data_IF_397753965796
#
_entry.id   IF_397753965796
#
_cell.length_a   1.000
_cell.length_b   1.000
_cell.length_c   1.000
_cell.angle_alpha   90.00
_cell.angle_beta   90.00
_cell.angle_gamma   90.00
#
_symmetry.space_group_name_H-M   'P 1'
#
loop_
_entity.id
_entity.type
_entity.pdbx_description
1 polymer ?
#
# COMPACT_ATOMS: atom_id res chain seq x y z
N UNK A 1 -42.09 -1.77 -18.68
CA UNK A 1 -41.26 -3.14 -19.62
C UNK A 1 -40.02 -3.38 -18.85
N UNK A 2 -40.28 -4.36 -17.87
CA UNK A 2 -38.47 -4.55 -17.64
C UNK A 2 -38.05 -5.74 -18.26
N UNK A 3 -37.08 -5.46 -19.09
CA UNK A 3 -35.88 -6.26 -20.13
C UNK A 3 -35.32 -6.91 -18.62
N UNK A 4 -35.87 -7.98 -18.42
CA UNK A 4 -34.54 -8.81 -17.59
C UNK A 4 -33.49 -9.50 -18.35
N UNK A 5 -32.12 -9.42 -17.98
CA UNK A 5 -31.21 -9.67 -19.19
C UNK A 5 -30.73 -11.02 -18.58
N UNK A 6 -30.91 -12.16 -18.94
CA UNK A 6 -30.35 -13.03 -18.96
C UNK A 6 -29.14 -13.64 -19.24
N UNK A 7 -27.66 -13.83 -18.22
CA UNK A 7 -26.33 -14.16 -18.74
C UNK A 7 -26.31 -15.90 -19.32
N UNK A 8 -26.03 -16.74 -20.06
CA UNK A 8 -25.89 -17.72 -20.22
C UNK A 8 -23.98 -17.91 -20.76
N UNK A 9 -23.34 -18.57 -19.83
CA UNK A 9 -21.51 -18.73 -19.90
C UNK A 9 -21.41 -20.64 -20.37
N UNK A 10 -20.95 -20.97 -21.39
CA UNK A 10 -20.05 -22.31 -21.64
C UNK A 10 -18.66 -22.07 -21.67
N UNK A 11 -18.16 -23.07 -21.28
CA UNK A 11 -16.65 -23.31 -21.35
C UNK A 11 -15.94 -23.02 -22.87
N UNK A 12 -15.22 -21.98 -22.88
CA UNK A 12 -15.03 -21.92 -24.66
C UNK A 12 -13.30 -22.48 -24.94
N UNK A 13 -12.97 -22.69 -24.00
CA UNK A 13 -11.84 -23.47 -23.99
C UNK A 13 -10.50 -22.11 -23.85
N UNK A 14 -8.95 -22.68 -23.62
CA UNK A 14 -8.27 -21.31 -23.25
C UNK A 14 -7.67 -20.68 -24.88
N UNK A 15 -7.49 -19.49 -24.48
CA UNK A 15 -7.39 -18.63 -24.97
C UNK A 15 -5.72 -17.62 -24.85
N UNK A 16 -4.81 -17.41 -25.90
CA UNK A 16 -3.46 -16.61 -25.48
C UNK A 16 -3.79 -15.22 -24.93
N UNK A 17 -3.41 -14.98 -23.55
CA UNK A 17 -3.56 -13.41 -23.57
C UNK A 17 -2.18 -12.64 -22.47
N UNK A 18 -2.43 -11.03 -22.94
CA UNK A 18 -0.56 -11.11 -22.22
C UNK A 18 -0.98 -10.62 -20.70
N UNK A 19 -0.87 -11.50 -19.89
CA UNK A 19 -0.95 -11.72 -18.66
C UNK A 19 0.40 -11.27 -18.23
N UNK A 20 0.68 -10.76 -17.08
CA UNK A 20 1.55 -10.41 -16.35
C UNK A 20 1.65 -10.56 -14.20
N UNK A 21 2.81 -10.97 -13.67
CA UNK A 21 2.27 -10.64 -12.44
C UNK A 21 3.32 -9.79 -11.59
N UNK A 22 1.51 -9.22 -10.97
CA UNK A 22 2.06 -8.25 -10.36
C UNK A 22 2.08 -8.62 -8.68
N UNK A 23 3.09 -7.99 -8.09
CA UNK A 23 4.13 -8.21 -6.68
C UNK A 23 3.96 -6.94 -6.15
N UNK A 24 3.42 -6.82 -4.94
CA UNK A 24 3.30 -5.89 -3.83
C UNK A 24 4.23 -6.21 -2.24
N UNK A 25 5.03 -4.75 -2.50
CA UNK A 25 5.98 -4.42 -1.78
C UNK A 25 5.57 -3.64 -0.63
N UNK A 26 6.13 -4.04 0.56
CA UNK A 26 5.97 -3.81 1.78
C UNK A 26 7.16 -2.62 2.46
N UNK A 27 7.68 -1.69 2.32
CA UNK A 27 9.33 -1.35 2.53
C UNK A 27 10.00 -2.10 1.33
N UNK A 28 9.99 -2.32 0.35
CA UNK A 28 11.19 -3.42 0.33
C UNK A 28 10.93 -4.27 -0.11
N UNK A 29 9.62 -4.97 1.12
CA UNK A 29 9.94 -6.42 1.46
C UNK A 29 8.59 -7.27 0.53
N UNK A 30 8.68 -8.09 -0.28
CA UNK A 30 7.74 -8.83 -0.93
C UNK A 30 6.60 -9.51 0.16
N UNK A 31 5.64 -9.48 -0.11
CA UNK A 31 4.35 -9.79 0.44
C UNK A 31 3.30 -10.51 -0.67
N UNK A 32 4.05 -12.07 -0.06
CA UNK A 32 3.91 -13.49 -1.24
C UNK A 32 2.32 -13.19 -1.44
N UNK A 33 1.67 -13.32 -0.24
CA UNK A 33 -0.10 -13.50 -0.37
C UNK A 33 -0.65 -12.76 -1.10
N UNK A 34 -0.38 -11.57 -1.71
CA UNK A 34 -1.01 -10.19 -2.70
C UNK A 34 -0.05 -10.67 -3.40
N UNK A 35 0.30 -11.54 -4.20
CA UNK A 35 0.65 -11.39 -5.37
C UNK A 35 -0.62 -12.24 -5.97
N UNK A 36 -0.73 -11.08 -7.36
CA UNK A 36 -1.73 -11.89 -8.54
C UNK A 36 -1.57 -11.50 -10.07
N UNK A 37 -1.97 -12.46 -10.59
CA UNK A 37 -1.78 -12.19 -12.06
C UNK A 37 -2.60 -11.62 -12.92
N UNK A 38 -2.80 -10.56 -13.57
CA UNK A 38 -3.22 -9.13 -13.93
C UNK A 38 -2.95 -8.85 -15.59
N UNK A 39 -4.15 -8.75 -16.22
CA UNK A 39 -3.91 -8.59 -18.03
C UNK A 39 -2.92 -6.84 -17.60
N UNK A 40 -1.71 -7.22 -18.91
CA UNK A 40 -0.79 -6.12 -18.67
C UNK A 40 -1.25 -4.89 -18.92
N UNK A 41 -2.57 -4.49 -19.24
CA UNK A 41 -3.38 -2.90 -20.02
C UNK A 41 -4.24 -2.60 -18.40
N UNK A 42 -4.67 -3.42 -17.53
CA UNK A 42 -5.20 -3.21 -15.68
C UNK A 42 -4.48 -3.52 -14.87
N UNK A 43 -3.05 -3.46 -15.33
CA UNK A 43 -1.74 -3.88 -14.20
C UNK A 43 -1.45 -2.57 -13.58
N UNK A 44 -1.95 -1.66 -14.08
CA UNK A 44 -1.54 -0.18 -13.59
C UNK A 44 -2.72 0.16 -12.24
N UNK A 45 -3.74 0.34 -13.30
CA UNK A 45 -5.50 0.28 -12.66
C UNK A 45 -5.33 -0.06 -11.33
N UNK A 46 -5.29 -1.87 -11.39
CA UNK A 46 -5.79 -2.28 -9.99
C UNK A 46 -4.50 -2.27 -9.41
N UNK A 47 -3.32 -2.50 -9.49
CA UNK A 47 -2.04 -2.00 -8.83
C UNK A 47 -2.02 -0.98 -7.84
N UNK A 48 -2.94 0.25 -8.42
CA UNK A 48 -3.26 1.42 -7.62
C UNK A 48 -4.19 0.87 -6.84
N UNK A 49 -5.40 0.00 -7.01
CA UNK A 49 -6.99 0.42 -5.99
C UNK A 49 -6.10 -0.95 -4.68
N UNK A 50 -5.38 -1.39 -5.44
CA UNK A 50 -4.81 -2.26 -4.32
C UNK A 50 -3.92 -1.61 -3.54
N UNK A 51 -3.34 -0.80 -3.51
CA UNK A 51 -2.29 0.20 -3.19
C UNK A 51 -3.29 0.93 -1.90
N UNK A 52 -4.40 1.60 -2.44
CA UNK A 52 -5.38 2.79 -1.81
C UNK A 52 -5.78 1.57 -1.07
N UNK A 53 -6.54 0.62 -1.13
CA UNK A 53 -6.92 -0.38 0.13
C UNK A 53 -6.09 -0.53 1.07
N UNK A 54 -5.00 -1.50 0.68
CA UNK A 54 -4.25 -1.28 1.84
C UNK A 54 -3.83 -0.26 2.46
N UNK A 55 -3.55 1.17 2.14
CA UNK A 55 -3.54 2.43 2.91
C UNK A 55 -4.28 2.65 3.78
N UNK A 56 -5.64 2.25 3.20
CA UNK A 56 -7.18 2.47 4.07
C UNK A 56 -6.93 1.66 5.41
N UNK A 57 -6.56 0.58 4.98
CA UNK A 57 -6.45 -0.90 5.64
C UNK A 57 -5.67 -1.05 6.51
N UNK A 58 -4.34 -0.30 6.63
CA UNK A 58 -3.08 -0.90 7.67
C UNK A 58 -3.18 0.74 8.24
N UNK A 59 -2.73 0.10 9.67
CA UNK A 59 -2.81 1.11 10.55
C UNK A 59 -1.60 2.29 10.39
N UNK A 60 -1.47 3.62 10.97
CA UNK A 60 -0.35 4.39 10.68
C UNK A 60 0.27 3.83 11.86
N UNK A 61 1.94 3.76 11.66
CA UNK A 61 3.16 3.56 12.56
C UNK A 61 3.69 5.00 12.93
N UNK A 62 4.73 4.83 13.70
CA UNK A 62 5.88 5.88 13.88
C UNK A 62 6.60 5.96 12.54
N UNK A 63 6.61 5.49 12.20
CA UNK A 63 7.68 5.59 10.45
C UNK A 63 6.40 5.41 9.33
N UNK A 64 6.78 6.13 8.21
CA UNK A 64 6.03 6.23 7.16
C UNK A 64 6.61 4.36 6.28
N UNK A 65 5.05 4.25 5.98
CA UNK A 65 5.32 2.50 5.49
C UNK A 65 5.11 2.94 3.89
N UNK A 66 5.71 3.07 3.10
CA UNK A 66 5.61 2.70 1.56
C UNK A 66 5.64 1.23 0.78
N UNK A 67 4.02 1.64 0.46
CA UNK A 67 3.26 0.31 -0.19
C UNK A 67 3.60 0.50 -2.01
N UNK A 68 4.16 -0.25 -2.33
CA UNK A 68 4.51 -0.60 -4.01
C UNK A 68 3.65 -1.61 -4.34
N UNK A 69 3.06 -1.51 -5.96
CA UNK A 69 3.05 -2.55 -6.71
C UNK A 69 4.12 -2.60 -7.56
N UNK A 70 4.57 -3.89 -7.90
CA UNK A 70 5.47 -3.81 -8.80
C UNK A 70 5.35 -5.21 -10.17
N UNK A 71 5.94 -5.05 -11.38
CA UNK A 71 5.34 -5.97 -12.76
C UNK A 71 6.79 -6.47 -12.41
N UNK A 72 7.35 -7.26 -11.96
CA UNK A 72 8.67 -7.78 -12.13
C UNK A 72 9.67 -6.44 -11.41
N UNK A 73 10.85 -6.05 -12.07
CA UNK A 73 11.81 -5.11 -11.48
C UNK A 73 11.00 -3.62 -11.26
N UNK A 74 9.93 -3.31 -12.43
CA UNK A 74 9.38 -1.93 -12.14
C UNK A 74 7.96 -1.47 -11.80
N UNK A 75 8.21 -0.85 -10.38
CA UNK A 75 7.31 -0.07 -9.68
C UNK A 75 6.47 0.53 -10.72
N UNK A 76 5.04 0.03 -10.49
CA UNK A 76 3.84 0.33 -11.14
C UNK A 76 2.96 1.46 -10.58
N UNK A 77 2.68 1.28 -9.28
CA UNK A 77 2.27 2.55 -8.35
C UNK A 77 2.72 1.96 -7.04
N UNK A 78 2.43 3.38 -6.43
CA UNK A 78 2.69 3.73 -5.20
C UNK A 78 2.50 4.45 -3.93
N UNK A 79 1.91 4.12 -2.94
CA UNK A 79 0.65 4.56 -2.25
C UNK A 79 2.51 4.93 -0.16
N UNK A 80 1.63 5.88 0.10
CA UNK A 80 2.93 5.83 1.17
C UNK A 80 1.49 5.76 2.29
N UNK A 81 1.57 5.48 3.52
CA UNK A 81 1.05 5.58 4.72
C UNK A 81 1.57 6.36 5.22
N UNK A 82 1.28 7.74 5.95
CA UNK A 82 1.62 8.54 6.95
C UNK A 82 1.90 8.74 8.28
N UNK A 83 3.32 8.82 8.56
CA UNK A 83 3.62 8.10 9.87
C UNK A 83 3.12 9.13 11.15
N UNK A 84 2.85 8.51 12.00
CA UNK A 84 2.68 9.51 13.21
C UNK A 84 3.79 10.38 13.75
N UNK A 85 3.11 11.81 13.97
CA UNK A 85 4.16 12.62 14.54
C UNK A 85 3.90 13.59 15.73
N UNK A 86 4.82 13.36 16.46
CA UNK A 86 4.77 13.91 18.05
C UNK A 86 5.30 15.17 17.98
N UNK A 87 4.61 16.67 18.21
CA UNK A 87 5.30 17.76 18.24
C UNK A 87 6.24 18.08 19.39
N UNK A 88 7.62 17.76 18.86
CA UNK A 88 8.60 18.08 19.78
C UNK A 88 8.48 19.53 20.05
N UNK A 89 8.14 20.52 19.35
CA UNK A 89 8.42 21.90 19.51
C UNK A 89 7.34 22.41 20.51
N UNK A 90 6.57 21.88 20.91
CA UNK A 90 5.33 22.00 22.16
C UNK A 90 6.19 22.90 23.48
N UNK A 91 7.04 22.39 23.85
CA UNK A 91 7.91 22.98 25.20
C UNK A 91 8.78 24.23 24.62
N UNK A 92 8.85 24.77 23.31
CA UNK A 92 10.23 25.32 22.69
C UNK A 92 9.76 27.12 22.96
N UNK A 93 9.40 27.80 24.00
CA UNK A 93 9.02 28.95 23.98
C UNK A 93 9.51 30.43 23.71
N UNK A 94 10.84 29.82 22.52
CA UNK A 94 11.53 30.69 22.41
C UNK A 94 12.20 30.60 20.74
N UNK A 95 12.78 31.62 20.89
CA UNK A 95 13.34 31.78 19.05
C UNK A 95 14.71 31.08 18.74
N UNK A 96 15.40 30.58 19.59
CA UNK A 96 16.72 29.41 19.98
C UNK A 96 16.14 28.35 19.13
N UNK A 97 16.92 29.16 17.95
CA UNK A 97 16.47 27.68 16.09
C UNK A 97 17.50 26.48 16.42
N UNK A 98 18.43 26.88 16.73
CA UNK A 98 19.28 25.33 17.25
C UNK A 98 18.97 24.30 17.77
N UNK A 99 17.92 24.75 19.06
CA UNK A 99 17.25 23.59 20.04
C UNK A 99 16.08 23.21 19.28
N UNK A 100 15.22 23.77 18.58
CA UNK A 100 14.14 23.32 17.79
C UNK A 100 15.15 22.16 16.37
N UNK A 101 15.93 22.71 15.75
CA UNK A 101 16.80 21.91 14.96
C UNK A 101 17.15 20.71 15.20
N UNK A 102 17.84 20.39 16.87
CA UNK A 102 18.46 19.46 17.27
C UNK A 102 17.11 18.47 17.72
N UNK A 103 15.67 18.86 17.80
CA UNK A 103 15.05 17.92 18.21
C UNK A 103 14.66 17.24 17.33
N UNK A 104 14.35 18.15 15.63
CA UNK A 104 13.73 17.74 14.73
C UNK A 104 14.42 16.86 14.30
N UNK A 105 16.21 16.81 14.24
CA UNK A 105 17.21 16.14 13.77
C UNK A 105 17.38 14.58 14.28
N UNK A 106 16.96 14.66 15.50
CA UNK A 106 16.43 13.11 16.63
C UNK A 106 15.35 12.72 16.35
N UNK A 107 14.35 13.35 15.81
CA UNK A 107 12.93 13.32 16.03
C UNK A 107 13.31 11.87 14.16
N UNK A 108 13.82 13.18 13.50
CA UNK A 108 14.09 12.02 11.43
C UNK A 108 14.78 11.04 11.78
N UNK A 109 15.86 11.11 12.89
CA UNK A 109 16.97 9.88 12.86
C UNK A 109 15.93 8.50 13.67
N UNK A 110 15.34 8.71 14.27
CA UNK A 110 14.53 8.07 15.03
C UNK A 110 13.50 6.92 14.42
N UNK A 111 12.95 7.98 13.43
CA UNK A 111 12.13 7.81 12.15
C UNK A 111 13.05 6.81 11.09
N UNK A 112 13.90 7.28 10.51
CA UNK A 112 14.83 6.35 9.85
C UNK A 112 15.20 5.19 10.37
N UNK A 113 15.96 5.21 11.37
CA UNK A 113 15.95 3.84 12.31
C UNK A 113 14.94 2.49 12.60
N UNK A 114 13.78 3.20 13.12
CA UNK A 114 12.33 2.65 12.82
C UNK A 114 12.03 1.74 11.80
N UNK A 115 12.29 2.58 10.62
CA UNK A 115 11.72 2.17 9.17
C UNK A 115 12.62 0.89 8.47
N UNK A 116 13.96 1.11 9.39
CA UNK A 116 14.68 0.01 8.92
C UNK A 116 14.56 -1.50 9.52
N UNK A 117 14.59 -1.31 10.85
CA UNK A 117 13.97 -2.41 11.59
C UNK A 117 12.43 -2.97 11.78
N UNK A 118 11.86 -1.99 11.26
CA UNK A 118 10.34 -2.67 11.40
C UNK A 118 9.76 -3.45 10.26
N UNK A 119 9.61 -4.66 10.74
CA UNK A 119 9.10 -5.43 10.35
C UNK A 119 7.69 -5.01 10.45
N UNK A 120 6.61 -5.08 8.74
CA UNK A 120 5.03 -4.63 9.16
C UNK A 120 4.65 -5.89 8.90
N UNK A 121 3.59 -6.98 9.44
CA UNK A 121 2.87 -7.82 9.72
C UNK A 121 1.43 -7.08 8.85
N UNK A 122 1.00 -7.81 7.91
CA UNK A 122 -0.44 -7.29 7.55
C UNK A 122 -1.24 -8.09 8.49
N UNK A 123 -2.48 -7.44 8.83
CA UNK A 123 -3.59 -8.23 9.47
C UNK A 123 -4.18 -8.91 8.66
N UNK A 124 -4.84 -9.79 9.37
CA UNK A 124 -5.44 -10.57 8.29
C UNK A 124 -7.11 -10.32 7.83
N UNK A 125 -7.42 -8.83 8.76
CA UNK A 125 -8.43 -8.13 8.53
C UNK A 125 -8.21 -7.17 6.89
N UNK A 126 -7.22 -6.89 7.26
CA UNK A 126 -6.96 -5.67 5.52
C UNK A 126 -6.59 -6.35 4.36
N UNK A 127 -6.21 -8.07 4.66
CA UNK A 127 -5.78 -8.87 3.55
C UNK A 127 -7.10 -9.09 2.70
N UNK A 128 -8.44 -9.40 3.88
CA UNK A 128 -9.96 -9.41 2.97
C UNK A 128 -10.40 -8.61 2.86
N UNK A 129 -10.37 -7.07 3.24
CA UNK A 129 -10.59 -6.29 2.62
C UNK A 129 -10.15 -5.73 1.28
N UNK A 130 -8.84 -6.23 1.13
CA UNK A 130 -7.97 -6.02 0.13
C UNK A 130 -8.77 -6.90 -1.07
N UNK A 131 -8.79 -7.91 -0.80
CA UNK A 131 -9.16 -9.25 -1.46
C UNK A 131 -10.86 -9.28 -2.51
N UNK A 132 -11.53 -8.40 -1.29
CA UNK A 132 -12.95 -7.70 -1.52
C UNK A 132 -13.45 -6.56 -2.65
N UNK A 133 -13.26 -7.25 -4.01
CA UNK A 133 -13.67 -6.66 -4.79
C UNK A 133 -14.61 -5.72 -5.05
N UNK A 134 -15.44 -6.31 -4.31
CA UNK A 134 -16.95 -5.56 -4.08
C UNK A 134 -17.13 -4.26 -2.97
N UNK A 135 -17.30 -2.73 -3.34
CA UNK A 135 -17.59 -2.35 -2.17
C UNK A 135 -18.73 -2.68 -2.06
N UNK A 136 -18.87 -3.26 -0.29
CA UNK A 136 -20.20 -3.42 0.55
C UNK A 136 -20.80 -2.48 0.20
N UNK A 137 -22.04 -1.99 -0.50
CA UNK A 137 -22.77 -1.30 -0.88
C UNK A 137 -23.90 -1.29 0.02
#
# INVERSE_FOLDING_TARGET
MFFLVSFDYEDAGYQTAELVKMDILLNGNLVEELVTIVHKDKAHSVGKAICERLKDSLPRQLFEIAIQAAVGSRIIARETVKAYRKNVLAKCYGGDITRKMKLLKRQAEGKKKLRKIGNIEVPKDAFIKVLRTQPDK
#
